data_IF_960771290254
#
_entry.id   IF_960771290254
#
_cell.length_a   1.000
_cell.length_b   1.000
_cell.length_c   1.000
_cell.angle_alpha   90.00
_cell.angle_beta   90.00
_cell.angle_gamma   90.00
#
_symmetry.space_group_name_H-M   'P 1'
#
loop_
_entity.id
_entity.type
_entity.pdbx_description
1 polymer ?
#
# COMPACT_ATOMS: atom_id res chain seq x y z
N UNK A 1 -25.14 30.33 11.29
CA UNK A 1 -26.39 30.00 10.82
C UNK A 1 -27.07 28.50 11.91
N UNK A 2 -27.84 28.49 12.55
CA UNK A 2 -28.28 26.89 13.10
C UNK A 2 -29.34 26.27 11.95
N UNK A 3 -28.89 25.27 12.02
CA UNK A 3 -30.31 24.49 11.12
C UNK A 3 -31.01 23.55 12.15
N UNK A 4 -32.14 23.82 12.53
CA UNK A 4 -33.19 22.73 13.42
C UNK A 4 -33.27 21.53 12.42
N UNK A 5 -33.49 20.48 13.20
CA UNK A 5 -33.99 19.25 12.34
C UNK A 5 -35.31 18.88 13.03
N UNK A 6 -35.90 19.11 12.28
CA UNK A 6 -37.32 18.79 13.08
C UNK A 6 -37.95 17.11 12.78
N UNK A 7 -37.80 16.39 14.05
CA UNK A 7 -38.30 15.04 13.86
C UNK A 7 -39.84 14.54 13.46
N UNK A 8 -40.32 14.02 12.23
CA UNK A 8 -41.88 13.60 12.17
C UNK A 8 -42.04 12.21 12.50
N UNK A 9 -42.56 11.88 13.89
CA UNK A 9 -43.13 10.70 14.54
C UNK A 9 -44.42 9.88 13.68
N UNK A 10 -44.31 8.80 13.13
CA UNK A 10 -45.21 8.40 12.06
C UNK A 10 -45.95 7.20 13.39
N UNK A 11 -46.52 7.29 13.50
CA UNK A 11 -47.73 6.72 14.82
C UNK A 11 -48.39 5.20 13.76
N UNK A 12 -48.22 4.26 13.75
CA UNK A 12 -48.43 2.78 13.28
C UNK A 12 -49.78 2.58 14.20
N UNK A 13 -50.87 2.60 14.06
CA UNK A 13 -51.96 1.66 14.50
C UNK A 13 -52.60 0.70 13.92
N UNK A 14 -51.88 -0.44 15.26
CA UNK A 14 -52.65 -2.28 14.70
C UNK A 14 -53.81 -2.42 15.17
N UNK A 15 -54.79 -2.83 14.15
CA UNK A 15 -55.96 -3.28 14.30
C UNK A 15 -55.80 -4.70 14.32
N UNK A 16 -56.28 -5.67 15.77
CA UNK A 16 -56.42 -6.85 16.17
C UNK A 16 -57.81 -7.69 16.35
N UNK A 17 -58.48 -8.28 15.04
CA UNK A 17 -59.66 -8.76 14.92
C UNK A 17 -59.51 -9.81 16.03
N UNK A 18 -60.28 -9.69 16.77
CA UNK A 18 -60.97 -11.10 18.16
C UNK A 18 -61.62 -11.91 17.68
N UNK A 19 -61.72 -13.12 17.48
CA UNK A 19 -62.61 -14.18 17.69
C UNK A 19 -62.94 -14.51 18.99
N UNK A 20 -64.18 -15.28 19.62
CA UNK A 20 -64.36 -15.46 20.67
C UNK A 20 -64.29 -17.10 21.01
N UNK A 21 -63.75 -17.19 22.44
CA UNK A 21 -64.15 -18.30 23.07
C UNK A 21 -63.43 -18.40 24.39
N UNK A 22 -64.83 -18.03 25.44
CA UNK A 22 -64.47 -17.78 27.21
C UNK A 22 -64.02 -18.59 27.62
N UNK A 23 -62.99 -17.97 28.45
CA UNK A 23 -62.42 -18.36 29.76
C UNK A 23 -62.40 -16.67 30.48
N UNK A 24 -62.43 -17.06 32.03
CA UNK A 24 -62.33 -15.12 32.33
C UNK A 24 -60.61 -14.90 32.36
N UNK A 25 -60.51 -13.61 31.83
CA UNK A 25 -59.93 -12.51 32.04
C UNK A 25 -58.69 -12.38 33.37
N UNK A 26 -57.39 -12.29 33.60
CA UNK A 26 -56.91 -11.07 33.58
C UNK A 26 -55.63 -10.89 32.64
N UNK A 27 -55.37 -10.13 31.85
CA UNK A 27 -54.17 -9.95 31.06
C UNK A 27 -53.06 -9.43 31.38
N UNK A 28 -51.87 -9.79 31.79
CA UNK A 28 -51.11 -9.39 32.35
C UNK A 28 -50.16 -9.60 30.13
N UNK A 29 -50.70 -8.97 29.72
CA UNK A 29 -49.84 -8.33 28.58
C UNK A 29 -48.82 -7.48 28.68
N UNK A 30 -46.93 -8.32 28.76
CA UNK A 30 -46.19 -7.01 28.99
C UNK A 30 -45.24 -7.11 27.62
N UNK A 31 -46.00 -6.76 26.54
CA UNK A 31 -45.17 -6.79 25.56
C UNK A 31 -44.27 -5.95 25.42
N UNK A 32 -42.82 -6.49 25.72
CA UNK A 32 -41.57 -6.20 25.34
C UNK A 32 -41.38 -6.01 23.72
N UNK A 33 -42.08 -5.11 23.21
CA UNK A 33 -41.44 -4.46 22.15
C UNK A 33 -40.27 -3.72 22.69
N UNK A 34 -38.99 -4.28 22.86
CA UNK A 34 -37.85 -3.20 21.99
C UNK A 34 -37.63 -3.72 20.95
N UNK A 35 -38.16 -2.56 20.00
CA UNK A 35 -37.42 -2.50 18.66
C UNK A 35 -36.31 -1.58 19.11
N UNK A 36 -35.31 -1.82 19.26
CA UNK A 36 -33.61 -1.70 19.49
C UNK A 36 -33.71 -0.56 18.13
N UNK A 37 -33.48 0.51 17.68
CA UNK A 37 -33.36 0.90 16.90
C UNK A 37 -31.65 0.91 17.07
N UNK A 38 -31.11 -0.02 16.70
CA UNK A 38 -29.61 0.18 16.10
C UNK A 38 -29.32 1.02 15.10
N UNK A 39 -29.15 2.16 15.57
CA UNK A 39 -28.38 3.50 14.71
C UNK A 39 -27.22 2.48 14.51
N UNK A 40 -27.08 2.44 13.35
CA UNK A 40 -25.82 1.80 12.84
C UNK A 40 -24.98 2.64 12.52
N UNK A 41 -24.25 3.68 13.64
CA UNK A 41 -23.07 4.87 13.47
C UNK A 41 -21.64 3.73 12.19
N UNK A 42 -22.15 3.88 11.03
CA UNK A 42 -20.97 3.16 10.06
C UNK A 42 -19.97 4.15 10.98
N UNK A 43 -19.09 3.11 11.92
CA UNK A 43 -18.15 3.18 12.08
C UNK A 43 -17.07 3.55 10.98
N UNK A 44 -16.60 4.86 10.74
CA UNK A 44 -15.64 4.83 9.87
C UNK A 44 -14.16 4.12 9.84
N UNK A 45 -14.10 3.01 8.99
CA UNK A 45 -12.94 1.55 9.65
C UNK A 45 -11.64 2.70 9.85
N UNK A 46 -11.60 2.50 11.23
CA UNK A 46 -9.89 3.23 12.00
C UNK A 46 -9.11 2.78 10.96
N UNK A 47 -8.69 3.68 9.86
CA UNK A 47 -7.37 3.14 9.20
C UNK A 47 -6.06 3.40 10.12
N UNK A 48 -5.85 2.12 10.46
CA UNK A 48 -4.15 1.90 11.32
C UNK A 48 -3.10 2.31 10.01
N UNK A 49 -2.44 3.52 10.17
CA UNK A 49 -1.08 3.38 9.71
C UNK A 49 0.02 2.89 10.24
N UNK A 50 0.52 1.83 10.85
CA UNK A 50 1.98 1.29 11.23
C UNK A 50 3.08 1.59 10.26
N UNK A 51 4.18 2.24 10.83
CA UNK A 51 5.05 1.93 10.41
C UNK A 51 5.87 0.89 10.59
N UNK A 52 6.34 0.13 9.98
CA UNK A 52 6.91 -1.55 10.06
C UNK A 52 8.94 -0.96 9.99
N UNK A 53 9.31 -1.42 11.19
CA UNK A 53 11.13 -1.35 10.99
C UNK A 53 11.31 -2.70 10.01
N UNK A 54 12.11 -2.70 9.08
CA UNK A 54 12.91 -3.56 8.81
C UNK A 54 13.01 -4.91 9.15
N UNK A 55 13.32 -4.63 10.88
CA UNK A 55 14.22 -5.27 11.91
C UNK A 55 12.71 -6.11 12.59
N UNK A 56 12.07 -5.34 12.58
CA UNK A 56 10.57 -6.17 13.33
C UNK A 56 9.78 -6.90 12.08
N UNK A 57 9.59 -7.12 10.95
CA UNK A 57 9.07 -8.29 10.23
C UNK A 57 10.37 -8.85 9.15
N UNK A 58 9.98 -9.67 8.52
CA UNK A 58 10.15 -10.30 7.18
C UNK A 58 9.07 -10.56 6.28
N UNK A 59 9.70 -10.02 5.05
CA UNK A 59 8.56 -10.01 3.99
C UNK A 59 9.20 -10.67 3.18
N UNK A 60 8.06 -11.84 2.62
CA UNK A 60 8.48 -12.49 1.93
C UNK A 60 7.76 -11.89 0.61
N UNK A 61 7.88 -11.42 -0.13
CA UNK A 61 7.39 -11.27 -1.44
C UNK A 61 6.92 -12.39 -2.14
N UNK A 62 7.76 -13.08 -2.26
CA UNK A 62 7.18 -14.88 -3.47
C UNK A 62 6.00 -14.91 -2.75
N UNK A 63 5.07 -15.03 -1.70
CA UNK A 63 4.06 -14.84 -1.13
C UNK A 63 3.17 -14.27 -0.64
N UNK A 64 3.32 -12.88 -0.68
CA UNK A 64 3.04 -11.53 -0.37
C UNK A 64 2.71 -11.37 1.42
N UNK A 65 3.61 -12.46 2.02
CA UNK A 65 3.26 -12.60 3.23
C UNK A 65 4.08 -11.60 4.04
N UNK A 66 3.82 -10.77 5.20
CA UNK A 66 4.48 -10.28 6.49
C UNK A 66 4.88 -11.01 7.53
N UNK A 67 5.51 -11.42 8.07
CA UNK A 67 5.84 -11.99 9.18
C UNK A 67 6.49 -11.60 10.25
N UNK A 68 5.59 -11.41 11.54
CA UNK A 68 6.26 -10.42 12.96
C UNK A 68 5.98 -11.37 14.13
N UNK A 69 6.52 -10.64 14.92
CA UNK A 69 6.63 -11.42 16.47
C UNK A 69 5.18 -10.54 16.91
N UNK A 70 4.45 -11.76 17.31
CA UNK A 70 3.55 -11.69 18.09
C UNK A 70 2.79 -12.53 19.24
N UNK A 71 2.92 -12.57 20.51
CA UNK A 71 2.51 -12.68 21.64
C UNK A 71 3.89 -13.58 22.03
N UNK A 72 5.04 -13.71 21.53
CA UNK A 72 6.08 -14.64 21.57
C UNK A 72 5.97 -15.82 20.24
N UNK A 73 5.19 -15.58 19.26
CA UNK A 73 5.17 -16.63 18.12
C UNK A 73 5.47 -15.70 16.86
N UNK A 74 5.32 -15.99 15.69
CA UNK A 74 5.75 -15.38 14.44
C UNK A 74 4.17 -15.81 13.75
N UNK A 75 3.97 -14.81 13.25
CA UNK A 75 2.40 -14.26 13.14
C UNK A 75 2.76 -13.58 11.14
N UNK A 76 1.84 -14.20 10.58
CA UNK A 76 1.53 -13.45 9.41
C UNK A 76 0.52 -12.63 9.59
N UNK A 77 0.86 -11.07 9.74
CA UNK A 77 -0.22 -10.19 9.66
C UNK A 77 -0.94 -10.15 8.84
N UNK A 78 0.13 -9.31 7.47
CA UNK A 78 -0.36 -9.16 6.58
C UNK A 78 -0.45 -10.02 4.91
N UNK A 79 -1.35 -10.65 4.40
CA UNK A 79 -1.32 -11.02 3.14
C UNK A 79 -1.40 -10.53 2.56
N UNK A 80 -0.66 -9.94 1.43
CA UNK A 80 -0.17 -8.78 0.33
C UNK A 80 -0.88 -9.95 -1.40
N UNK A 81 -2.06 -10.11 -1.22
CA UNK A 81 -2.80 -10.65 -2.15
C UNK A 81 -1.80 -12.06 -2.92
N UNK A 82 -2.75 -12.45 -3.96
CA UNK A 82 -2.08 -13.88 -4.32
C UNK A 82 -0.51 -13.54 -5.59
N UNK A 83 0.10 -13.89 -5.06
CA UNK A 83 1.06 -13.61 -5.94
C UNK A 83 1.04 -15.37 -6.96
N UNK A 84 0.59 -15.76 -7.49
CA UNK A 84 -0.09 -16.98 -7.77
C UNK A 84 1.58 -17.92 -7.94
N UNK A 85 2.27 -18.19 -6.93
CA UNK A 85 3.12 -19.42 -7.16
C UNK A 85 3.33 -20.01 -5.80
N UNK A 86 2.21 -20.05 -5.00
CA UNK A 86 2.43 -20.87 -3.55
C UNK A 86 1.32 -21.69 -3.69
N UNK A 87 1.67 -23.57 -3.85
CA UNK A 87 0.38 -24.37 -3.37
C UNK A 87 -0.27 -24.46 -2.01
N UNK A 88 -0.02 -23.38 -1.64
CA UNK A 88 -0.62 -23.35 -0.02
C UNK A 88 -1.58 -21.80 0.39
N UNK A 89 -2.39 -22.34 1.07
CA UNK A 89 -3.65 -21.21 1.28
C UNK A 89 -3.04 -20.65 2.44
N UNK A 90 -1.93 -19.79 2.40
CA UNK A 90 -1.63 -18.90 3.52
C UNK A 90 -2.68 -17.76 3.75
N UNK A 91 -3.14 -17.25 4.99
CA UNK A 91 -4.19 -16.59 5.70
C UNK A 91 -3.04 -15.59 7.09
N UNK A 92 -3.79 -14.71 7.01
CA UNK A 92 -3.55 -14.16 8.07
C UNK A 92 -4.07 -14.86 9.14
N UNK A 93 -3.01 -14.35 10.26
CA UNK A 93 -2.94 -14.93 11.47
C UNK A 93 -2.04 -16.37 11.48
N UNK A 94 -1.94 -17.35 10.37
CA UNK A 94 -1.30 -17.79 10.23
C UNK A 94 0.18 -18.11 11.29
N UNK A 95 0.53 -19.35 12.28
CA UNK A 95 1.55 -18.96 12.74
C UNK A 95 2.87 -19.78 12.22
N UNK A 96 3.52 -18.99 11.99
CA UNK A 96 5.59 -19.40 11.36
C UNK A 96 5.82 -20.73 12.52
N UNK A 97 6.16 -21.82 11.98
CA UNK A 97 6.42 -22.83 12.87
C UNK A 97 8.26 -23.48 12.57
N UNK A 98 7.86 -23.34 11.24
CA UNK A 98 9.56 -24.03 10.55
C UNK A 98 9.57 -23.23 9.36
N UNK A 99 10.87 -23.42 9.05
CA UNK A 99 11.20 -22.87 7.97
C UNK A 99 12.06 -24.15 7.20
N UNK A 100 12.24 -24.97 6.05
CA UNK A 100 13.11 -25.73 5.30
C UNK A 100 13.67 -27.19 6.09
N UNK A 101 12.03 -27.36 6.90
CA UNK A 101 12.46 -28.19 7.89
C UNK A 101 12.92 -28.54 9.09
N UNK A 102 13.32 -27.05 9.57
CA UNK A 102 13.97 -26.55 10.90
C UNK A 102 12.97 -25.67 11.60
N UNK A 103 12.99 -25.91 13.07
CA UNK A 103 12.11 -24.82 14.27
C UNK A 103 12.97 -23.54 13.88
N UNK A 104 12.14 -22.31 13.77
CA UNK A 104 12.06 -21.21 14.02
C UNK A 104 11.32 -20.50 14.76
N UNK A 105 12.41 -20.28 15.58
CA UNK A 105 11.50 -19.58 17.25
C UNK A 105 11.45 -17.90 17.33
N UNK A 106 12.44 -17.47 15.87
CA UNK A 106 12.88 -15.75 16.13
C UNK A 106 12.80 -15.31 15.01
N UNK A 107 12.66 -14.16 14.37
CA UNK A 107 12.35 -13.72 13.16
C UNK A 107 13.54 -13.49 12.25
N UNK A 108 14.86 -13.37 13.64
CA UNK A 108 16.29 -13.66 13.08
C UNK A 108 16.66 -14.62 12.48
N UNK A 109 15.87 -15.75 13.14
CA UNK A 109 16.22 -17.25 12.69
C UNK A 109 15.61 -17.39 11.05
N UNK A 110 14.24 -16.77 10.88
CA UNK A 110 13.62 -16.86 10.00
C UNK A 110 14.20 -16.08 8.72
N UNK A 111 14.60 -14.96 9.42
CA UNK A 111 15.90 -14.12 8.49
C UNK A 111 16.78 -15.26 7.77
N UNK A 112 17.50 -15.35 8.69
CA UNK A 112 18.85 -16.27 9.00
C UNK A 112 18.49 -17.73 7.48
N UNK A 113 17.66 -18.28 7.84
CA UNK A 113 17.25 -19.45 6.76
C UNK A 113 16.91 -19.08 5.22
N UNK A 114 16.14 -18.15 4.90
CA UNK A 114 15.47 -17.74 4.32
C UNK A 114 17.04 -16.96 3.38
N UNK A 115 18.10 -16.22 3.87
CA UNK A 115 18.89 -16.09 3.64
C UNK A 115 19.88 -16.96 3.10
N UNK A 116 20.19 -17.42 3.61
CA UNK A 116 20.78 -19.30 3.25
C UNK A 116 20.38 -20.13 2.06
N UNK A 117 18.94 -19.83 2.00
CA UNK A 117 18.49 -20.81 1.15
C UNK A 117 18.73 -20.69 -0.48
N UNK A 118 19.19 -21.60 -1.62
CA UNK A 118 19.28 -21.09 -2.39
C UNK A 118 18.40 -20.56 -3.77
N UNK A 119 18.62 -19.62 -4.48
CA UNK A 119 17.59 -18.72 -5.31
C UNK A 119 17.78 -19.50 -6.50
N UNK A 120 16.42 -19.65 -7.01
CA UNK A 120 15.43 -20.83 -8.13
C UNK A 120 15.47 -21.79 -7.07
N UNK A 121 15.26 -22.05 -6.28
CA UNK A 121 15.12 -23.37 -5.25
C UNK A 121 13.80 -23.47 -4.72
N UNK A 122 13.63 -24.14 -4.02
CA UNK A 122 12.00 -24.57 -3.10
C UNK A 122 12.12 -24.22 -1.89
N UNK A 123 11.53 -23.32 -1.76
CA UNK A 123 11.78 -23.06 -0.24
C UNK A 123 10.06 -23.16 0.76
N UNK A 124 10.04 -24.10 1.78
CA UNK A 124 9.36 -24.45 2.60
C UNK A 124 8.98 -23.89 4.19
N UNK A 125 8.03 -23.19 4.37
CA UNK A 125 7.33 -22.93 5.33
C UNK A 125 6.16 -23.33 6.33
N UNK A 126 6.33 -24.36 7.67
CA UNK A 126 5.47 -24.89 8.25
C UNK A 126 4.63 -23.81 8.89
N UNK A 127 3.54 -23.95 8.89
CA UNK A 127 2.50 -23.12 9.35
C UNK A 127 1.07 -23.25 9.71
N UNK A 128 1.17 -23.19 11.34
CA UNK A 128 -0.17 -23.37 12.39
C UNK A 128 -1.40 -22.44 11.69
N UNK A 129 -2.63 -22.87 12.09
CA UNK A 129 -3.97 -22.50 11.89
C UNK A 129 -4.83 -22.88 12.90
N UNK A 130 -4.93 -22.82 14.28
CA UNK A 130 -5.37 -23.19 15.66
C UNK A 130 -4.97 -24.58 15.44
N UNK A 131 -5.54 -25.84 15.02
CA UNK A 131 -5.05 -27.46 15.13
C UNK A 131 -4.38 -27.26 13.93
N UNK A 132 -4.55 -26.62 13.16
CA UNK A 132 -4.38 -27.27 11.51
C UNK A 132 -2.89 -27.12 11.58
N UNK A 133 -2.09 -27.93 10.48
CA UNK A 133 -0.78 -27.42 10.17
C UNK A 133 -0.93 -27.50 8.87
N UNK A 134 0.03 -26.32 8.35
CA UNK A 134 0.06 -26.75 6.43
C UNK A 134 1.84 -26.43 6.27
N UNK A 135 2.11 -26.88 5.17
CA UNK A 135 3.19 -26.42 4.69
C UNK A 135 2.96 -25.34 3.21
N UNK A 136 3.42 -24.23 3.57
CA UNK A 136 4.06 -23.69 2.44
C UNK A 136 4.80 -23.66 1.31
N UNK A 137 4.90 -24.19 -0.09
CA UNK A 137 6.19 -24.06 -1.00
C UNK A 137 5.95 -22.90 -1.82
N UNK A 138 7.40 -22.59 -2.18
CA UNK A 138 7.38 -21.53 -3.24
C UNK A 138 8.64 -21.75 -3.50
N UNK A 139 9.22 -20.59 -4.78
CA UNK A 139 10.56 -20.90 -4.95
C UNK A 139 11.03 -19.29 -5.07
N UNK A 140 12.13 -19.44 -4.34
CA UNK A 140 13.01 -18.76 -3.64
C UNK A 140 13.26 -17.47 -4.84
N UNK A 141 13.34 -16.28 -4.88
CA UNK A 141 13.56 -15.60 -6.04
C UNK A 141 14.71 -14.55 -5.45
N UNK A 142 15.99 -14.15 -6.56
CA UNK A 142 16.41 -13.55 -6.44
C UNK A 142 15.96 -11.73 -5.93
N UNK A 143 16.68 -10.77 -5.37
CA UNK A 143 16.42 -9.44 -4.89
C UNK A 143 16.10 -8.86 -6.65
N UNK A 144 16.86 -8.83 -7.35
CA UNK A 144 16.82 -8.39 -9.16
C UNK A 144 15.09 -9.10 -9.85
N UNK A 145 14.85 -10.17 -9.71
CA UNK A 145 13.61 -10.84 -10.14
C UNK A 145 12.31 -10.30 -9.39
N UNK A 146 12.43 -10.32 -8.21
CA UNK A 146 11.52 -9.71 -7.13
C UNK A 146 11.13 -7.98 -7.35
N UNK A 147 12.29 -7.60 -8.24
CA UNK A 147 12.05 -6.26 -8.68
C UNK A 147 11.78 -5.70 -9.60
N UNK A 148 12.42 -7.05 -10.49
CA UNK A 148 11.45 -7.02 -12.35
C UNK A 148 10.61 -7.59 -12.45
N UNK A 149 10.12 -8.38 -11.80
CA UNK A 149 8.71 -9.05 -11.70
C UNK A 149 7.58 -8.03 -11.02
N UNK A 150 7.81 -6.36 -10.77
CA UNK A 150 6.81 -5.17 -10.41
C UNK A 150 6.12 -5.23 -11.76
N UNK A 151 6.02 -5.55 -12.64
CA UNK A 151 5.34 -5.59 -14.01
C UNK A 151 4.40 -6.46 -14.29
N UNK A 152 3.94 -7.22 -13.74
CA UNK A 152 2.77 -8.14 -14.12
C UNK A 152 2.26 -9.71 -13.12
N UNK A 153 1.22 -9.27 -12.25
CA UNK A 153 0.81 -9.97 -11.47
C UNK A 153 -0.06 -10.13 -10.11
N UNK A 154 -1.07 -9.17 -10.31
CA UNK A 154 -1.82 -8.91 -8.84
C UNK A 154 -1.31 -7.26 -8.43
N UNK A 155 -1.52 -6.38 -9.26
CA UNK A 155 -1.57 -5.10 -8.66
C UNK A 155 -2.21 -4.50 -7.43
N UNK A 156 -1.47 -4.78 -6.20
CA UNK A 156 -1.87 -3.06 -5.54
C UNK A 156 -1.64 -2.33 -5.99
N UNK A 157 -2.04 -1.48 -6.30
CA UNK A 157 -1.83 -0.25 -6.65
C UNK A 157 -1.14 0.29 -5.56
N UNK A 158 -0.04 0.63 -5.26
CA UNK A 158 0.38 1.75 -4.37
C UNK A 158 -0.11 2.91 -4.33
N UNK A 159 -1.14 3.22 -3.80
CA UNK A 159 -1.82 4.47 -3.96
C UNK A 159 -1.24 5.43 -2.87
N UNK A 160 -0.13 6.25 -3.29
CA UNK A 160 0.64 7.21 -2.28
C UNK A 160 -0.34 8.50 -2.31
N UNK A 161 -0.51 8.27 -1.44
CA UNK A 161 -1.75 9.55 -1.09
C UNK A 161 -1.21 10.90 -0.66
N UNK A 162 -0.23 11.32 -1.72
CA UNK A 162 0.52 12.73 -1.12
C UNK A 162 -0.40 13.81 -1.35
N UNK A 163 -0.38 15.04 -0.61
CA UNK A 163 -1.06 15.92 -1.29
C UNK A 163 -0.25 16.73 -1.45
N UNK A 164 -0.51 17.08 -3.00
CA UNK A 164 -0.41 17.80 -4.09
C UNK A 164 -0.56 18.59 -4.46
N UNK A 165 0.87 19.89 -4.18
CA UNK A 165 0.52 20.98 -4.06
C UNK A 165 0.19 21.82 -5.50
N UNK A 166 -0.58 23.28 -5.12
CA UNK A 166 -1.32 23.38 -6.61
C UNK A 166 -0.08 23.94 -7.75
N UNK A 167 -0.60 23.31 -8.99
CA UNK A 167 0.16 23.25 -10.43
C UNK A 167 1.31 22.40 -9.92
N UNK A 168 1.47 21.36 -8.87
CA UNK A 168 2.63 20.53 -9.33
C UNK A 168 2.72 19.32 -10.35
N UNK A 169 3.17 19.17 -11.00
CA UNK A 169 2.80 17.86 -12.08
C UNK A 169 3.95 16.59 -11.68
N UNK A 170 3.33 15.34 -11.34
CA UNK A 170 4.30 14.25 -11.08
C UNK A 170 5.29 13.47 -12.19
N UNK A 171 6.18 12.99 -12.14
CA UNK A 171 6.89 12.23 -12.93
C UNK A 171 7.24 10.81 -12.12
N UNK A 172 6.12 9.97 -11.82
CA UNK A 172 6.23 8.93 -11.21
C UNK A 172 7.81 8.20 -11.74
N UNK A 173 7.75 7.71 -12.80
CA UNK A 173 9.25 7.04 -13.44
C UNK A 173 10.51 7.79 -12.62
N UNK A 174 10.50 9.03 -12.43
CA UNK A 174 11.20 9.64 -11.60
C UNK A 174 11.36 9.34 -10.18
N UNK A 175 9.91 9.72 -9.72
CA UNK A 175 10.22 9.69 -8.58
C UNK A 175 9.92 10.91 -8.15
N UNK A 176 9.42 11.86 -8.81
CA UNK A 176 9.47 13.67 -8.86
C UNK A 176 8.03 14.42 -9.03
N UNK A 177 7.92 15.13 -7.99
CA UNK A 177 7.05 16.08 -8.29
C UNK A 177 7.88 17.10 -8.51
N UNK A 178 7.21 18.14 -9.62
CA UNK A 178 7.52 19.35 -10.33
C UNK A 178 6.52 20.27 -10.51
N UNK A 179 7.03 21.60 -9.61
CA UNK A 179 6.15 22.53 -9.77
C UNK A 179 6.53 24.05 -10.70
N UNK A 180 6.24 24.70 -11.04
CA UNK A 180 6.37 26.01 -11.38
C UNK A 180 6.29 27.37 -10.24
N UNK A 181 7.45 27.64 -9.98
CA UNK A 181 7.60 28.62 -9.18
C UNK A 181 8.81 29.95 -9.25
N UNK A 182 8.38 31.27 -9.29
CA UNK A 182 8.91 31.90 -10.09
C UNK A 182 9.93 32.38 -11.56
N UNK A 183 8.61 31.37 -12.51
CA UNK A 183 9.24 31.09 -13.49
C UNK A 183 10.80 30.11 -13.67
N UNK A 184 10.41 29.45 -12.76
CA UNK A 184 11.41 28.56 -12.97
C UNK A 184 10.59 26.98 -12.59
N UNK A 185 11.09 25.93 -13.11
CA UNK A 185 10.79 23.95 -12.91
C UNK A 185 11.79 24.15 -11.39
N UNK A 186 11.07 23.68 -10.31
CA UNK A 186 11.49 22.86 -9.27
C UNK A 186 10.88 22.08 -8.38
N UNK A 187 11.53 21.09 -7.51
CA UNK A 187 11.13 20.26 -7.33
C UNK A 187 10.43 20.48 -6.18
N UNK A 188 8.93 19.57 -6.22
CA UNK A 188 8.30 19.84 -5.33
C UNK A 188 8.19 19.12 -4.19
N UNK A 189 8.00 17.51 -4.54
CA UNK A 189 8.39 16.50 -3.63
C UNK A 189 9.02 15.37 -4.07
N UNK A 190 9.22 15.00 -3.31
CA UNK A 190 10.57 13.59 -3.79
C UNK A 190 9.89 12.29 -3.26
N UNK A 191 9.64 11.34 -4.00
CA UNK A 191 9.05 9.53 -3.85
C UNK A 191 10.37 8.73 -3.43
N UNK A 192 10.00 8.24 -2.13
CA UNK A 192 10.80 7.10 -1.75
C UNK A 192 11.85 6.62 -3.42
N UNK A 193 10.74 6.02 -4.24
CA UNK A 193 12.07 5.46 -4.95
C UNK A 193 12.66 6.32 -6.38
N UNK A 194 12.62 7.60 -5.78
CA UNK A 194 13.34 8.33 -6.60
C UNK A 194 14.76 8.01 -6.95
N UNK A 195 15.34 7.60 -6.16
CA UNK A 195 16.92 7.18 -5.86
C UNK A 195 17.45 6.15 -6.64
N UNK A 196 16.51 5.53 -6.76
CA UNK A 196 17.00 4.46 -8.26
C UNK A 196 17.16 5.11 -9.34
N UNK A 197 16.61 6.56 -9.34
CA UNK A 197 17.37 6.97 -10.96
C UNK A 197 18.72 7.91 -10.72
N UNK A 198 18.79 8.31 -9.47
CA UNK A 198 20.22 8.79 -9.68
C UNK A 198 20.83 8.53 -8.36
N UNK A 199 22.22 8.14 -9.47
CA UNK A 199 22.70 7.33 -8.65
C UNK A 199 24.29 8.36 -8.12
N UNK A 200 24.50 9.43 -9.18
CA UNK A 200 25.14 10.34 -8.84
C UNK A 200 25.30 11.94 -7.64
N UNK A 201 23.77 11.81 -8.34
CA UNK A 201 23.04 13.18 -7.29
C UNK A 201 21.64 13.08 -6.61
N UNK A 202 21.06 13.06 -5.66
CA UNK A 202 19.76 12.95 -5.09
C UNK A 202 18.98 14.67 -5.02
N UNK A 203 18.38 14.32 -6.08
CA UNK A 203 17.20 15.51 -5.71
C UNK A 203 16.20 15.44 -4.44
N UNK A 204 16.15 16.96 -4.36
CA UNK A 204 15.56 16.88 -2.70
C UNK A 204 14.64 18.39 -3.37
N UNK A 205 13.76 18.25 -2.54
CA UNK A 205 12.61 19.46 -2.26
C UNK A 205 13.46 20.89 -2.39
N UNK A 206 12.74 21.82 -3.21
CA UNK A 206 13.48 23.10 -3.42
C UNK A 206 14.21 23.34 -4.57
N UNK A 207 15.07 22.08 -4.85
CA UNK A 207 16.27 22.12 -6.22
C UNK A 207 15.52 22.61 -7.31
N UNK A 208 16.13 23.42 -7.89
CA UNK A 208 16.00 24.15 -9.34
C UNK A 208 16.19 23.68 -10.50
N UNK A 209 15.48 22.85 -11.52
CA UNK A 209 15.32 21.85 -12.50
C UNK A 209 16.20 22.83 -13.72
N UNK A 210 17.00 22.80 -14.06
CA UNK A 210 17.84 24.24 -15.06
C UNK A 210 18.16 23.90 -16.40
N UNK A 211 17.78 22.04 -16.92
CA UNK A 211 17.92 21.78 -18.11
C UNK A 211 17.51 20.15 -18.49
N UNK A 212 17.31 20.17 -19.27
CA UNK A 212 16.82 18.32 -19.76
C UNK A 212 17.86 18.57 -21.21
N UNK A 213 18.36 17.21 -21.02
CA UNK A 213 19.49 17.25 -22.24
C UNK A 213 20.06 18.01 -22.88
N UNK A 214 20.61 19.05 -21.99
CA UNK A 214 20.83 20.36 -22.84
C UNK A 214 20.05 21.49 -22.80
N UNK A 215 18.82 21.31 -23.10
CA UNK A 215 17.55 22.50 -23.16
C UNK A 215 17.14 23.25 -22.08
N UNK A 216 17.58 23.95 -22.18
CA UNK A 216 16.80 25.00 -20.85
C UNK A 216 15.15 24.98 -20.32
N UNK A 217 15.46 24.81 -18.84
CA UNK A 217 13.97 24.29 -18.26
C UNK A 217 13.22 25.42 -17.84
N UNK A 218 12.26 26.45 -18.38
CA UNK A 218 11.63 27.74 -17.30
C UNK A 218 10.62 26.90 -16.69
N UNK A 219 9.55 25.77 -17.14
CA UNK A 219 8.51 25.51 -16.41
C UNK A 219 8.64 24.38 -15.95
N UNK A 220 7.12 23.54 -14.95
CA UNK A 220 7.38 22.05 -14.75
C UNK A 220 6.80 21.61 -16.24
N UNK A 221 5.34 22.20 -16.83
CA UNK A 221 4.94 21.90 -18.27
C UNK A 221 6.17 21.88 -19.14
N UNK A 222 6.92 22.66 -19.47
CA UNK A 222 8.52 22.65 -19.99
C UNK A 222 9.02 21.04 -20.04
N UNK A 223 9.45 20.76 -18.52
CA UNK A 223 10.02 19.92 -18.06
C UNK A 223 9.42 18.45 -18.43
N UNK A 224 8.23 18.36 -17.99
CA UNK A 224 7.42 17.19 -17.97
C UNK A 224 7.05 16.97 -19.89
N UNK A 225 6.77 17.91 -20.75
CA UNK A 225 6.94 17.90 -21.92
C UNK A 225 8.45 17.25 -22.81
N UNK A 226 9.16 17.68 -22.06
CA UNK A 226 10.64 17.69 -22.87
C UNK A 226 10.97 16.24 -22.49
N UNK A 227 10.64 15.70 -20.94
CA UNK A 227 10.58 14.41 -20.79
C UNK A 227 9.71 13.16 -21.63
N UNK A 228 9.08 13.71 -21.60
CA UNK A 228 7.81 12.55 -22.35
C UNK A 228 8.45 12.38 -23.79
N UNK A 229 8.80 13.60 -24.42
CA UNK A 229 9.20 13.63 -25.49
C UNK A 229 10.10 12.32 -25.94
N UNK A 230 10.58 12.21 -24.81
CA UNK A 230 12.35 10.66 -25.19
C UNK A 230 11.51 9.46 -25.02
N UNK A 231 12.27 8.66 -25.76
CA UNK A 231 11.54 7.14 -25.78
C UNK A 231 12.75 6.89 -24.76
N UNK A 232 11.56 5.54 -24.26
CA UNK A 232 12.10 4.26 -23.08
C UNK A 232 13.81 4.13 -23.80
N UNK A 233 14.71 4.16 -23.01
CA UNK A 233 16.19 3.63 -23.23
C UNK A 233 17.32 4.84 -23.73
N UNK A 234 16.14 5.83 -24.26
CA UNK A 234 16.98 7.08 -24.44
C UNK A 234 17.98 7.60 -23.34
N UNK A 235 18.87 8.65 -23.32
CA UNK A 235 19.84 9.06 -22.25
C UNK A 235 19.62 10.47 -21.82
N UNK A 236 18.91 10.23 -20.82
CA UNK A 236 18.47 11.33 -19.74
C UNK A 236 19.71 11.88 -19.21
N UNK A 237 20.02 13.59 -18.84
CA UNK A 237 20.41 14.15 -18.36
C UNK A 237 20.11 15.19 -17.46
N UNK A 238 19.99 15.32 -16.39
CA UNK A 238 19.40 16.41 -16.11
C UNK A 238 20.15 17.31 -15.19
N UNK A 239 19.85 19.11 -15.26
CA UNK A 239 21.24 20.05 -14.66
C UNK A 239 20.37 20.56 -13.50
N UNK A 240 20.86 20.19 -11.93
CA UNK A 240 19.89 20.60 -10.74
C UNK A 240 20.65 21.97 -10.80
N UNK A 241 20.11 22.76 -9.54
CA UNK A 241 20.77 23.69 -8.92
C UNK A 241 20.47 23.88 -7.46
N UNK A 242 21.02 23.35 -6.64
CA UNK A 242 21.42 23.87 -5.41
C UNK A 242 21.55 24.94 -4.90
N UNK A 243 21.30 26.23 -3.78
CA UNK A 243 22.18 26.87 -3.37
C UNK A 243 23.19 27.16 -4.21
N UNK A 244 22.91 27.75 -5.46
CA UNK A 244 23.69 28.46 -6.60
C UNK A 244 24.75 27.65 -7.21
N UNK A 245 24.68 25.89 -6.53
CA UNK A 245 25.40 25.18 -7.09
C UNK A 245 24.62 23.91 -8.34
N UNK A 246 25.59 24.07 -9.17
CA UNK A 246 25.13 23.58 -10.14
C UNK A 246 25.25 21.42 -10.02
N UNK A 247 24.50 20.66 -10.15
CA UNK A 247 24.81 19.46 -10.39
C UNK A 247 24.10 18.58 -11.30
N UNK A 248 24.58 17.42 -11.89
CA UNK A 248 23.87 16.83 -12.94
C UNK A 248 23.45 15.43 -12.60
N UNK A 249 22.90 14.59 -13.34
CA UNK A 249 22.11 13.34 -13.02
C UNK A 249 21.88 12.68 -14.47
N UNK A 250 22.65 11.87 -14.67
CA UNK A 250 22.44 11.22 -15.96
C UNK A 250 22.15 9.51 -15.69
N UNK A 251 21.20 8.82 -16.80
CA UNK A 251 20.77 8.05 -16.78
C UNK A 251 19.98 7.79 -17.82
N UNK A 252 19.36 6.26 -18.23
CA UNK A 252 18.47 5.90 -19.05
C UNK A 252 16.92 5.85 -18.29
N UNK A 253 16.29 6.55 -19.51
CA UNK A 253 14.87 6.81 -19.18
C UNK A 253 13.93 5.10 -19.08
N UNK A 254 13.78 5.14 -18.00
CA UNK A 254 12.92 3.57 -17.48
C UNK A 254 11.83 3.65 -18.31
N UNK A 255 11.25 2.31 -18.48
CA UNK A 255 10.39 1.66 -18.94
C UNK A 255 9.26 2.62 -17.52
N UNK A 256 8.09 3.20 -18.73
CA UNK A 256 6.62 3.84 -17.97
C UNK A 256 6.38 2.68 -17.08
N UNK A 257 6.25 2.74 -15.45
CA UNK A 257 5.82 2.30 -14.22
C UNK A 257 4.43 2.48 -15.03
N UNK A 258 3.24 1.28 -15.68
CA UNK A 258 2.25 1.45 -15.74
C UNK A 258 0.84 2.25 -15.03
N UNK A 259 0.00 2.75 -16.04
CA UNK A 259 -0.52 4.02 -15.35
C UNK A 259 -1.03 4.05 -13.80
N UNK A 260 -0.23 4.51 -12.91
CA UNK A 260 -0.23 5.34 -11.46
C UNK A 260 -2.06 5.87 -11.22
N UNK A 261 -2.88 4.93 -10.75
CA UNK A 261 -3.62 5.92 -10.62
C UNK A 261 -3.80 6.64 -9.40
N UNK A 262 -3.82 7.97 -9.67
CA UNK A 262 -3.61 9.04 -8.39
C UNK A 262 -4.99 9.35 -8.27
N UNK A 263 -5.73 9.37 -6.61
CA UNK A 263 -6.48 10.02 -5.88
C UNK A 263 -6.20 11.22 -5.54
N UNK A 264 -6.78 12.15 -6.45
CA UNK A 264 -6.52 13.62 -6.17
C UNK A 264 -7.97 13.94 -5.05
N UNK A 265 -7.77 14.52 -3.91
CA UNK A 265 -9.10 14.74 -3.21
C UNK A 265 -9.41 16.33 -3.61
#
# INVERSE_FOLDING_TARGET
>A
MKTASTAVSCSIVISIHHHRSGAAVKPFILLFAFLALTAGAAQEPKRITRTISPDDAVILREIGAVIMPKEGSLVIEVVLGNTGQQEADIKAQDEVLMANGKRVKSLKDLREQYDDAPVGKEFKIGLKRGENLQIARFIRKSEEELNQGGGGGGGRTMTFRMERKEGEEMLPALGLGVLTKEGRAVVGNVLPTAGNNFTAFTPKEGDVIVSLNGTAVASSEAFVKGYDGLKEGDAVTIVFRRGGKESSASFKKPKPMGRMMMITK
#
